data_IF_604718326775
#
_entry.id   IF_604718326775
#
_cell.length_a   1.000
_cell.length_b   1.000
_cell.length_c   1.000
_cell.angle_alpha   90.00
_cell.angle_beta   90.00
_cell.angle_gamma   90.00
#
_symmetry.space_group_name_H-M   'P 1'
#
loop_
_entity.id
_entity.type
_entity.pdbx_description
1 polymer ?
#
# COMPACT_ATOMS: atom_id res chain seq x y z
N UNK A 1 8.19 -70.38 -51.02
CA UNK A 1 9.20 -70.90 -49.85
C UNK A 1 9.34 -69.85 -49.16
N UNK A 2 8.35 -69.61 -48.13
CA UNK A 2 8.86 -69.01 -46.48
C UNK A 2 10.11 -67.45 -46.18
N UNK A 3 9.65 -66.85 -46.02
CA UNK A 3 9.64 -66.04 -44.52
C UNK A 3 10.01 -65.34 -44.05
N UNK A 4 9.95 -64.29 -43.45
CA UNK A 4 10.42 -63.21 -42.28
C UNK A 4 11.36 -62.21 -42.59
N UNK A 5 11.00 -60.75 -42.16
CA UNK A 5 10.46 -60.56 -40.99
C UNK A 5 10.24 -59.01 -41.39
N UNK A 6 8.62 -58.64 -40.90
CA UNK A 6 8.37 -56.96 -40.76
C UNK A 6 8.91 -56.69 -39.24
N UNK A 7 10.09 -55.69 -39.11
CA UNK A 7 9.96 -54.96 -37.91
C UNK A 7 9.89 -53.14 -38.15
N UNK A 8 8.63 -53.08 -38.04
CA UNK A 8 7.98 -51.93 -37.31
C UNK A 8 8.68 -50.87 -36.63
N UNK A 9 9.82 -50.09 -36.57
CA UNK A 9 9.97 -49.26 -35.56
C UNK A 9 8.94 -48.62 -35.27
N UNK A 10 8.08 -48.79 -34.20
CA UNK A 10 7.22 -47.44 -33.41
C UNK A 10 7.98 -46.46 -32.71
N UNK A 11 8.44 -45.52 -33.22
CA UNK A 11 8.55 -44.19 -32.51
C UNK A 11 7.37 -43.61 -32.02
N UNK A 12 7.31 -44.14 -30.56
CA UNK A 12 6.42 -43.61 -29.20
C UNK A 12 6.88 -41.73 -29.09
N UNK A 13 6.33 -41.32 -29.80
CA UNK A 13 6.27 -39.98 -28.97
C UNK A 13 6.11 -39.57 -27.89
N UNK A 14 6.47 -39.86 -26.99
CA UNK A 14 6.10 -39.36 -25.29
C UNK A 14 6.25 -38.02 -24.80
N UNK A 15 4.54 -37.40 -25.46
CA UNK A 15 4.43 -36.41 -24.71
C UNK A 15 4.44 -36.16 -23.44
N UNK A 16 5.88 -36.01 -23.15
CA UNK A 16 5.73 -35.24 -21.86
C UNK A 16 4.54 -33.85 -21.47
N UNK A 17 3.23 -34.38 -20.89
CA UNK A 17 2.82 -33.17 -20.71
C UNK A 17 3.18 -32.56 -19.03
N UNK A 18 4.17 -31.66 -19.43
CA UNK A 18 4.59 -30.75 -17.97
C UNK A 18 3.60 -30.24 -17.74
N UNK A 19 2.23 -30.66 -16.89
CA UNK A 19 1.77 -30.54 -15.58
C UNK A 19 2.78 -29.04 -14.60
N UNK A 20 2.55 -27.98 -15.44
CA UNK A 20 3.06 -27.10 -14.59
C UNK A 20 2.15 -27.36 -12.63
N UNK A 21 2.79 -27.78 -12.14
CA UNK A 21 1.88 -27.77 -10.94
C UNK A 21 2.23 -26.35 -10.22
N UNK A 22 1.74 -24.90 -11.15
CA UNK A 22 1.82 -23.63 -10.44
C UNK A 22 0.33 -23.62 -9.84
N UNK A 23 0.10 -24.12 -8.36
CA UNK A 23 -0.69 -23.39 -7.50
C UNK A 23 -0.65 -24.07 -5.98
N UNK A 24 1.08 -24.36 -5.20
CA UNK A 24 0.86 -24.85 -3.56
C UNK A 24 1.12 -23.71 -3.25
N UNK A 25 2.03 -22.35 -3.51
CA UNK A 25 2.49 -21.41 -2.27
C UNK A 25 2.21 -20.23 -2.60
N UNK A 26 0.45 -20.04 -3.30
CA UNK A 26 -0.19 -19.14 -3.06
C UNK A 26 -0.61 -18.47 -1.02
N UNK A 27 -0.78 -16.57 -1.49
CA UNK A 27 -1.56 -16.78 -0.06
C UNK A 27 -2.51 -17.75 0.08
N UNK A 28 -2.89 -17.82 1.39
CA UNK A 28 -4.25 -18.72 1.89
C UNK A 28 -5.03 -17.50 1.81
N UNK A 29 -6.87 -17.45 1.70
CA UNK A 29 -8.01 -16.58 1.40
C UNK A 29 -8.66 -17.04 2.87
N UNK A 30 -8.81 -15.48 3.71
CA UNK A 30 -9.77 -15.61 4.40
C UNK A 30 -11.24 -16.02 3.45
N UNK A 31 -11.97 -16.71 4.67
CA UNK A 31 -12.82 -17.23 4.18
C UNK A 31 -13.87 -16.62 5.91
N UNK A 32 -15.44 -16.47 5.56
CA UNK A 32 -16.36 -16.16 6.65
C UNK A 32 -17.15 -17.22 7.11
N UNK A 33 -17.36 -17.81 8.42
CA UNK A 33 -18.55 -18.60 8.84
C UNK A 33 -18.38 -18.53 10.24
N UNK A 34 -20.22 -18.11 10.40
CA UNK A 34 -21.14 -17.57 11.17
C UNK A 34 -20.12 -16.48 12.35
N UNK A 35 -19.79 -15.55 11.31
CA UNK A 35 -18.51 -14.28 11.76
C UNK A 35 -17.53 -14.98 12.34
N UNK A 36 -16.93 -15.89 12.53
CA UNK A 36 -15.20 -16.15 12.30
C UNK A 36 -14.78 -16.51 11.03
N UNK A 37 -13.35 -16.14 11.17
CA UNK A 37 -12.55 -15.59 10.27
C UNK A 37 -12.09 -16.95 10.20
N UNK A 38 -12.07 -18.40 9.00
CA UNK A 38 -10.55 -18.82 8.71
C UNK A 38 -9.62 -18.67 7.20
N UNK A 39 -9.29 -19.47 6.77
CA UNK A 39 -8.19 -19.73 6.08
C UNK A 39 -8.09 -20.87 5.05
N UNK A 40 -8.22 -20.54 3.60
CA UNK A 40 -8.39 -21.57 2.85
C UNK A 40 -6.82 -21.17 1.74
N UNK A 41 -6.66 -22.66 1.24
CA UNK A 41 -5.52 -22.18 0.16
C UNK A 41 -6.28 -22.24 -1.67
N UNK A 42 -5.78 -21.87 -2.39
CA UNK A 42 -6.35 -21.41 -3.61
C UNK A 42 -6.88 -22.96 -4.18
N UNK A 43 -6.94 -24.36 -3.81
CA UNK A 43 -7.64 -25.16 -3.91
C UNK A 43 -8.67 -25.17 -3.03
N UNK A 44 -9.32 -24.57 -2.44
CA UNK A 44 -10.49 -24.03 -1.17
C UNK A 44 -10.00 -24.89 -0.31
N UNK A 45 -9.31 -26.02 0.16
CA UNK A 45 -8.43 -26.82 1.23
C UNK A 45 -8.29 -25.91 2.52
N UNK A 46 -9.12 -26.34 3.31
CA UNK A 46 -9.26 -24.90 4.47
C UNK A 46 -7.87 -25.74 5.64
N UNK A 47 -7.42 -24.45 5.46
CA UNK A 47 -5.80 -24.68 6.67
C UNK A 47 -5.78 -23.96 7.71
N UNK A 48 -6.84 -22.90 8.36
CA UNK A 48 -7.62 -22.61 9.66
C UNK A 48 -8.86 -22.75 9.52
N UNK A 49 -9.35 -23.44 10.16
CA UNK A 49 -10.60 -23.21 10.42
C UNK A 49 -11.11 -21.53 10.65
N UNK A 50 -12.87 -21.62 10.83
CA UNK A 50 -13.45 -20.18 10.87
C UNK A 50 -13.48 -20.07 12.84
N UNK A 51 -12.80 -20.20 13.46
CA UNK A 51 -12.61 -19.51 14.60
C UNK A 51 -11.69 -18.37 15.25
N UNK A 52 -11.23 -17.82 13.82
CA UNK A 52 -10.83 -16.51 14.51
C UNK A 52 -11.55 -15.09 14.87
N UNK A 53 -11.18 -14.18 15.16
CA UNK A 53 -12.60 -13.02 15.63
C UNK A 53 -12.21 -12.25 14.66
N UNK A 54 -13.15 -11.40 13.76
CA UNK A 54 -12.83 -10.33 13.36
C UNK A 54 -12.05 -9.02 13.89
N UNK A 55 -12.57 -8.78 15.31
CA UNK A 55 -12.06 -8.03 15.97
C UNK A 55 -10.30 -8.28 16.49
N UNK A 56 -9.84 -9.50 16.19
CA UNK A 56 -8.37 -9.65 16.15
C UNK A 56 -7.27 -9.99 14.83
N UNK A 57 -8.06 -9.88 13.68
CA UNK A 57 -7.77 -9.82 12.41
C UNK A 57 -8.25 -9.62 11.58
N UNK A 58 -7.76 -8.80 10.83
CA UNK A 58 -8.11 -7.90 9.46
C UNK A 58 -7.55 -8.67 8.06
N UNK A 59 -6.78 -9.57 8.34
CA UNK A 59 -6.25 -10.40 7.39
C UNK A 59 -7.22 -10.88 6.37
N UNK A 60 -7.01 -10.58 4.99
CA UNK A 60 -7.71 -11.12 3.66
C UNK A 60 -6.99 -12.31 3.08
N UNK A 61 -5.57 -11.78 3.51
CA UNK A 61 -4.70 -13.30 3.34
C UNK A 61 -3.43 -12.88 3.80
N UNK A 62 -3.11 -14.55 4.06
CA UNK A 62 -2.40 -14.61 5.13
C UNK A 62 -1.03 -15.21 4.06
N UNK A 63 0.20 -14.92 3.99
CA UNK A 63 1.12 -14.48 3.38
C UNK A 63 2.35 -15.37 4.56
N UNK A 64 2.51 -15.00 5.71
CA UNK A 64 3.36 -15.95 6.90
C UNK A 64 2.94 -15.49 8.00
N UNK A 65 2.83 -14.37 8.07
CA UNK A 65 2.05 -14.27 10.05
C UNK A 65 0.77 -13.26 9.80
N UNK A 66 -0.02 -13.67 10.49
CA UNK A 66 -0.96 -12.42 10.72
C UNK A 66 -1.39 -12.14 12.22
N UNK A 67 -1.78 -10.78 12.44
CA UNK A 67 -2.79 -10.36 13.91
C UNK A 67 -4.14 -11.30 13.88
N UNK A 68 -4.06 -12.15 15.04
CA UNK A 68 -4.96 -13.05 15.36
C UNK A 68 -5.34 -13.25 16.79
N UNK A 69 -6.59 -13.78 16.65
CA UNK A 69 -7.12 -14.31 18.01
C UNK A 69 -8.44 -14.58 18.07
N UNK A 70 -8.66 -15.23 19.58
CA UNK A 70 -10.44 -16.26 19.18
C UNK A 70 -10.57 -15.61 20.74
N UNK A 71 -12.13 -15.94 20.84
CA UNK A 71 -12.81 -15.56 22.08
C UNK A 71 -12.81 -16.94 22.92
N UNK A 72 -12.37 -17.05 24.13
CA UNK A 72 -12.63 -17.76 25.45
C UNK A 72 -13.27 -17.62 26.64
N UNK A 73 -13.68 -18.37 26.86
CA UNK A 73 -14.25 -18.34 28.49
C UNK A 73 -13.77 -16.81 29.35
N UNK A 74 -12.73 -16.20 29.16
CA UNK A 74 -12.05 -15.43 30.19
C UNK A 74 -12.01 -13.92 29.26
N UNK A 75 -12.82 -13.96 27.93
CA UNK A 75 -12.49 -12.97 27.12
C UNK A 75 -11.90 -13.34 26.04
N UNK A 76 -11.01 -12.45 25.80
CA UNK A 76 -9.77 -12.75 24.55
C UNK A 76 -8.94 -13.05 24.23
N UNK A 77 -8.36 -14.10 23.99
CA UNK A 77 -7.06 -14.80 23.48
C UNK A 77 -6.31 -14.24 22.47
N UNK A 78 -5.17 -13.20 22.47
CA UNK A 78 -4.39 -12.64 21.24
C UNK A 78 -3.13 -12.87 20.89
N UNK A 79 -3.03 -13.25 19.02
CA UNK A 79 -1.42 -13.55 19.12
C UNK A 79 -0.99 -13.54 17.60
N UNK A 80 0.31 -13.75 17.54
CA UNK A 80 0.06 -13.94 16.11
C UNK A 80 0.89 -15.33 15.63
N UNK A 81 -0.45 -15.20 14.30
CA UNK A 81 -0.61 -17.08 13.30
C UNK A 81 0.60 -17.16 12.41
N UNK A 82 1.46 -18.48 12.72
CA UNK A 82 2.31 -18.31 11.68
C UNK A 82 1.55 -19.86 10.72
N UNK A 83 2.17 -19.65 9.27
CA UNK A 83 1.20 -20.57 8.66
C UNK A 83 1.52 -22.30 8.93
N UNK A 84 2.92 -22.40 10.10
CA UNK A 84 2.44 -23.88 10.05
C UNK A 84 1.78 -24.02 11.17
N UNK A 85 0.81 -22.94 11.88
CA UNK A 85 -0.06 -23.35 13.08
C UNK A 85 0.49 -22.28 14.48
N UNK A 86 1.82 -22.41 14.62
CA UNK A 86 2.05 -22.05 15.73
C UNK A 86 1.66 -20.57 15.92
N UNK A 87 1.36 -20.48 17.11
CA UNK A 87 0.87 -19.41 17.79
C UNK A 87 2.10 -18.62 18.68
N UNK A 88 2.49 -17.12 18.50
CA UNK A 88 3.69 -17.09 18.81
C UNK A 88 3.21 -14.97 19.72
N UNK A 89 4.39 -14.55 20.29
CA UNK A 89 3.98 -13.17 21.23
C UNK A 89 2.79 -13.13 21.81
N UNK A 90 1.96 -14.27 22.39
CA UNK A 90 0.47 -14.09 22.91
C UNK A 90 0.63 -12.65 23.77
N UNK A 91 -0.71 -12.01 23.48
CA UNK A 91 -1.09 -10.43 24.08
C UNK A 91 0.10 -8.97 24.11
N UNK A 92 0.19 -9.47 22.80
CA UNK A 92 1.51 -8.56 22.04
C UNK A 92 1.23 -7.83 20.82
N UNK A 93 0.04 -8.30 20.56
CA UNK A 93 -0.58 -7.44 19.07
C UNK A 93 -0.31 -6.40 18.92
N UNK A 94 0.24 -5.56 18.23
CA UNK A 94 -0.25 -3.45 17.90
C UNK A 94 -1.36 -3.51 17.43
N UNK A 95 -1.66 -2.66 17.79
CA UNK A 95 -3.02 -2.24 17.51
C UNK A 95 -2.46 -0.83 16.40
N UNK A 96 -2.87 -0.40 15.38
CA UNK A 96 -2.77 1.46 15.16
C UNK A 96 -4.08 1.59 14.88
N UNK A 97 -4.74 2.98 15.52
CA UNK A 97 -5.97 3.11 15.99
C UNK A 97 -6.85 2.15 16.66
N UNK A 98 -7.81 1.45 16.11
CA UNK A 98 -8.88 0.48 16.25
C UNK A 98 -8.77 -0.78 15.30
N UNK A 99 -7.28 -1.18 14.81
CA UNK A 99 -7.13 -2.11 14.22
C UNK A 99 -5.93 -2.51 14.19
N UNK A 100 -6.15 -3.89 14.39
CA UNK A 100 -4.62 -5.12 14.46
C UNK A 100 -4.05 -4.54 13.06
N UNK A 101 -2.15 -4.48 13.15
CA UNK A 101 -2.07 -3.98 11.74
C UNK A 101 -1.91 -5.16 11.04
N UNK A 102 -1.48 -5.22 9.69
CA UNK A 102 -0.78 -5.88 8.27
C UNK A 102 0.17 -6.67 8.81
N UNK A 103 0.98 -7.88 8.07
CA UNK A 103 2.10 -7.78 7.22
C UNK A 103 2.74 -7.35 6.69
N UNK A 104 3.60 -6.81 6.54
CA UNK A 104 4.56 -6.40 5.74
C UNK A 104 5.94 -6.82 5.28
N UNK A 105 6.06 -7.15 4.00
CA UNK A 105 7.64 -7.70 3.33
C UNK A 105 8.32 -8.51 4.61
N UNK A 106 7.28 -9.48 4.79
CA UNK A 106 7.68 -10.91 5.46
C UNK A 106 8.02 -10.12 7.29
N UNK A 107 7.13 -9.48 7.88
CA UNK A 107 7.42 -8.76 9.06
C UNK A 107 5.94 -8.11 9.07
N UNK A 108 6.04 -8.10 10.63
CA UNK A 108 5.04 -7.89 11.61
C UNK A 108 5.09 -7.00 12.38
N UNK A 109 4.75 -6.11 13.23
CA UNK A 109 4.96 -4.98 14.36
C UNK A 109 4.09 -5.66 15.19
N UNK A 110 4.84 -5.91 16.78
CA UNK A 110 4.08 -5.97 17.66
C UNK A 110 4.72 -4.85 18.93
N UNK A 111 3.93 -5.18 20.10
CA UNK A 111 3.82 -4.18 21.21
C UNK A 111 4.04 -4.86 22.28
N UNK A 112 5.12 -4.86 23.16
CA UNK A 112 5.51 -4.99 24.36
C UNK A 112 4.27 -4.02 25.47
N UNK A 113 3.43 -4.71 26.10
CA UNK A 113 2.52 -3.77 26.79
C UNK A 113 2.92 -3.34 27.92
N UNK A 114 4.10 -4.01 28.73
CA UNK A 114 4.75 -3.66 29.92
C UNK A 114 5.79 -2.33 29.29
N UNK A 115 6.44 -2.53 28.70
CA UNK A 115 7.73 -1.57 28.35
C UNK A 115 6.64 -0.39 27.32
N UNK A 116 5.78 -0.44 26.75
CA UNK A 116 4.84 0.01 26.17
C UNK A 116 6.11 0.41 24.51
N UNK A 117 6.64 -0.61 24.44
CA UNK A 117 7.75 -0.53 23.25
C UNK A 117 7.31 -1.52 21.68
N UNK A 118 7.86 -0.89 20.97
CA UNK A 118 7.27 -2.07 20.04
C UNK A 118 9.07 -2.27 19.01
N UNK A 119 8.42 -3.37 18.81
CA UNK A 119 9.78 -4.16 17.87
C UNK A 119 8.73 -4.82 16.53
N UNK A 120 9.62 -6.04 15.89
CA UNK A 120 8.77 -6.51 14.71
C UNK A 120 9.11 -7.83 14.84
N UNK A 121 8.44 -9.02 14.40
CA UNK A 121 8.32 -10.03 14.17
C UNK A 121 8.78 -10.73 12.62
N UNK A 122 9.75 -11.53 12.31
CA UNK A 122 9.26 -12.03 10.80
C UNK A 122 8.30 -13.06 10.73
N UNK A 123 8.16 -13.35 9.76
CA UNK A 123 6.99 -14.97 9.35
C UNK A 123 7.13 -15.33 9.93
N UNK A 124 8.50 -15.92 10.38
CA UNK A 124 8.64 -17.27 11.45
C UNK A 124 8.47 -17.36 13.26
N UNK A 125 8.17 -16.05 12.88
CA UNK A 125 7.75 -15.50 14.47
C UNK A 125 9.23 -15.00 15.40
N UNK A 126 10.28 -14.59 14.79
CA UNK A 126 11.75 -14.46 15.38
C UNK A 126 11.98 -13.09 15.16
N UNK A 127 12.10 -12.43 16.43
CA UNK A 127 12.53 -10.73 16.54
C UNK A 127 13.53 -10.88 15.32
N UNK A 128 12.77 -9.73 14.10
CA UNK A 128 13.82 -8.54 13.29
C UNK A 128 14.55 -7.82 14.34
N UNK A 129 13.28 -7.02 15.06
CA UNK A 129 14.18 -5.41 16.02
C UNK A 129 13.19 -5.58 17.06
N UNK A 130 13.92 -5.51 18.57
CA UNK A 130 13.55 -6.02 19.75
C UNK A 130 12.49 -4.40 20.08
N UNK A 131 11.34 -5.02 21.10
CA UNK A 131 10.43 -4.30 21.64
C UNK A 131 11.38 -2.98 22.34
N UNK A 132 11.85 -1.70 21.21
CA UNK A 132 12.41 -0.72 21.98
C UNK A 132 12.21 0.27 21.29
N UNK A 133 11.29 0.35 20.18
CA UNK A 133 11.02 1.89 19.88
C UNK A 133 9.99 2.17 20.14
N UNK A 134 9.48 4.04 20.64
CA UNK A 134 8.15 4.06 20.98
C UNK A 134 7.06 3.92 19.76
N UNK A 135 7.17 4.21 18.55
CA UNK A 135 6.57 3.63 17.44
C UNK A 135 7.28 3.65 16.18
N UNK A 136 7.05 2.69 15.18
CA UNK A 136 6.99 2.38 14.01
C UNK A 136 6.34 2.49 12.97
N UNK A 137 6.60 2.79 11.30
CA UNK A 137 5.99 2.48 10.43
C UNK A 137 6.03 0.65 9.92
N UNK A 138 5.06 0.48 9.27
CA UNK A 138 5.36 -0.97 8.77
C UNK A 138 6.80 -0.86 7.57
N UNK A 139 7.05 -2.53 7.50
CA UNK A 139 8.29 -2.21 6.50
C UNK A 139 8.24 -2.17 5.28
N UNK A 140 9.28 -0.93 4.80
CA UNK A 140 9.03 -0.64 3.25
C UNK A 140 10.32 -0.61 2.69
N UNK A 141 10.71 -1.66 1.71
CA UNK A 141 11.77 -1.69 1.03
C UNK A 141 12.61 -2.19 1.90
N UNK A 142 12.44 -3.26 2.99
CA UNK A 142 13.53 -3.12 3.70
C UNK A 142 14.19 -1.94 5.28
N UNK A 143 13.22 -0.96 5.03
CA UNK A 143 13.39 0.15 5.90
C UNK A 143 12.15 -0.13 6.94
N UNK A 144 12.24 0.94 7.80
CA UNK A 144 11.32 1.37 8.94
C UNK A 144 11.52 2.98 9.24
N UNK A 145 10.68 3.58 9.34
CA UNK A 145 10.68 5.06 10.27
C UNK A 145 10.28 4.51 11.37
N UNK A 146 10.69 5.07 12.62
CA UNK A 146 10.34 4.55 13.81
C UNK A 146 11.06 5.96 14.80
N UNK A 147 10.01 6.20 15.58
CA UNK A 147 10.35 6.94 16.93
C UNK A 147 11.04 5.96 18.13
N UNK A 148 12.55 6.85 18.32
CA UNK A 148 12.74 5.99 19.57
C UNK A 148 12.80 6.90 20.37
N UNK A 149 12.75 6.47 22.03
CA UNK A 149 12.77 7.53 23.31
C UNK A 149 11.57 8.29 23.68
N UNK A 150 10.59 8.43 22.62
CA UNK A 150 9.51 9.22 22.88
C UNK A 150 8.85 8.48 24.02
N UNK A 151 7.79 9.41 25.04
CA UNK A 151 7.04 9.55 25.80
C UNK A 151 5.85 9.74 25.78
N UNK A 152 4.74 8.99 26.36
CA UNK A 152 3.22 9.35 25.33
C UNK A 152 2.77 10.65 26.26
N UNK A 153 1.71 11.08 25.23
CA UNK A 153 1.56 12.38 25.53
C UNK A 153 -0.07 12.47 25.62
N UNK A 154 -0.88 13.85 25.75
CA UNK A 154 -2.25 13.58 25.35
C UNK A 154 -2.56 14.91 24.71
N UNK A 155 -3.64 14.61 23.92
CA UNK A 155 -3.20 15.56 23.42
C UNK A 155 -4.66 16.38 23.43
N UNK A 156 -5.53 15.77 24.18
CA UNK A 156 -6.79 16.43 24.75
C UNK A 156 -6.31 17.14 25.72
N UNK A 157 -7.18 18.78 25.35
CA UNK A 157 -6.64 19.98 26.50
C UNK A 157 -7.27 19.46 27.66
N UNK A 158 -6.67 19.69 29.18
CA UNK A 158 -6.45 19.55 30.52
C UNK A 158 -7.60 18.23 30.93
N UNK A 159 -7.06 17.01 29.68
CA UNK A 159 -7.61 16.14 30.27
C UNK A 159 -5.78 15.01 30.80
N UNK A 160 -6.25 14.39 32.08
CA UNK A 160 -4.77 13.30 32.23
C UNK A 160 -4.32 12.49 30.90
N UNK A 161 -3.41 12.10 31.47
CA UNK A 161 -2.93 11.02 29.93
C UNK A 161 -3.84 9.31 30.29
N UNK A 162 -4.08 8.88 31.78
CA UNK A 162 -5.00 8.31 32.13
C UNK A 162 -6.52 8.00 31.35
N UNK A 163 -6.91 9.39 31.55
CA UNK A 163 -8.32 9.99 30.40
C UNK A 163 -8.44 10.02 29.21
N UNK A 164 -7.00 10.14 28.27
CA UNK A 164 -7.03 10.59 27.16
C UNK A 164 -7.37 9.73 26.26
N UNK A 165 -8.02 10.05 25.21
CA UNK A 165 -8.82 9.26 24.26
C UNK A 165 -7.26 9.85 23.22
N UNK A 166 -6.78 10.87 22.79
CA UNK A 166 -6.24 10.88 21.71
C UNK A 166 -4.82 11.09 21.98
N UNK A 167 -4.23 10.07 22.57
CA UNK A 167 -2.81 9.36 23.10
C UNK A 167 -1.83 9.79 22.01
N UNK A 168 -0.96 10.27 22.00
CA UNK A 168 0.37 10.55 21.47
C UNK A 168 1.65 10.51 22.22
N UNK A 169 2.64 10.68 21.00
CA UNK A 169 4.14 10.73 21.35
C UNK A 169 4.57 12.35 21.41
N UNK A 170 5.48 12.47 22.53
CA UNK A 170 6.45 13.93 22.91
C UNK A 170 7.75 13.43 22.97
N UNK A 171 8.98 14.34 22.42
CA UNK A 171 10.28 14.24 22.34
C UNK A 171 10.44 12.99 21.67
N UNK A 172 11.84 12.44 21.67
CA UNK A 172 12.44 11.33 20.93
C UNK A 172 13.10 11.80 20.13
N UNK A 173 13.51 10.85 19.15
CA UNK A 173 14.57 10.96 17.60
C UNK A 173 14.03 10.17 16.80
N UNK A 174 13.80 10.85 16.01
CA UNK A 174 12.68 10.05 14.49
C UNK A 174 14.23 9.53 13.68
N UNK A 175 14.05 8.26 13.11
CA UNK A 175 14.91 7.35 12.54
C UNK A 175 14.66 6.86 11.59
N UNK A 176 15.16 6.81 10.72
CA UNK A 176 15.52 5.62 9.38
C UNK A 176 16.00 4.23 9.66
N UNK A 177 15.77 2.94 9.90
CA UNK A 177 16.33 1.77 10.50
C UNK A 177 15.94 0.70 8.98
N UNK A 178 17.18 -0.16 8.78
CA UNK A 178 16.94 -1.09 8.44
C UNK A 178 16.24 -2.50 9.03
N UNK A 179 16.03 -3.29 7.99
CA UNK A 179 15.33 -4.51 8.12
C UNK A 179 15.57 -5.03 10.13
N UNK A 180 16.58 -4.81 10.27
CA UNK A 180 17.63 -5.44 11.20
C UNK A 180 17.65 -4.19 12.86
N UNK A 181 17.06 -3.20 12.23
CA UNK A 181 16.86 -1.91 13.64
C UNK A 181 18.39 -1.55 13.50
N UNK A 182 19.08 -1.43 12.46
CA UNK A 182 20.41 -0.68 12.45
C UNK A 182 20.07 0.69 11.62
N UNK A 183 20.09 1.65 12.59
CA UNK A 183 20.11 3.23 12.46
C UNK A 183 21.00 3.66 10.86
N UNK A 184 20.45 3.88 9.62
CA UNK A 184 20.29 4.58 8.54
C UNK A 184 20.72 5.99 8.56
N UNK A 185 19.84 6.52 9.29
CA UNK A 185 19.89 8.23 9.10
C UNK A 185 19.03 8.36 10.51
N UNK A 186 19.77 9.27 11.34
CA UNK A 186 19.28 9.81 12.57
C UNK A 186 18.45 11.04 12.04
N UNK A 187 17.56 11.44 12.71
CA UNK A 187 16.92 13.25 12.53
C UNK A 187 16.06 13.10 11.18
N UNK A 188 15.49 11.67 10.90
CA UNK A 188 14.61 11.72 9.90
C UNK A 188 13.32 11.96 9.79
N UNK A 189 12.94 13.16 8.61
CA UNK A 189 11.53 13.49 8.73
C UNK A 189 10.78 12.57 8.64
N UNK A 190 9.80 12.50 10.08
CA UNK A 190 8.93 11.36 9.43
C UNK A 190 7.72 11.89 8.93
N UNK A 191 7.20 13.22 9.02
CA UNK A 191 5.93 13.28 7.94
C UNK A 191 6.40 13.45 6.29
N UNK A 192 7.53 13.02 5.92
CA UNK A 192 7.71 12.65 4.53
C UNK A 192 7.74 11.50 4.23
N UNK A 193 7.57 10.57 5.22
CA UNK A 193 7.34 9.05 4.72
C UNK A 193 6.66 8.28 4.04
N UNK A 194 5.34 9.40 3.89
CA UNK A 194 4.82 8.46 3.26
C UNK A 194 4.22 9.32 1.30
N UNK A 195 5.26 10.66 1.47
CA UNK A 195 5.63 11.11 -0.48
C UNK A 195 6.72 10.46 -0.62
N UNK A 196 7.26 9.49 0.11
CA UNK A 196 8.64 9.14 -0.65
C UNK A 196 7.96 7.92 -1.35
N UNK A 197 8.90 7.35 -2.75
CA UNK A 197 8.98 6.11 -3.24
C UNK A 197 10.61 5.12 -2.78
N UNK A 198 9.74 3.87 -1.64
CA UNK A 198 10.65 3.60 -1.02
C UNK A 198 11.60 2.70 -1.62
N UNK A 199 11.20 2.45 -3.08
CA UNK A 199 11.69 1.12 -3.80
C UNK A 199 12.94 2.37 -4.44
N UNK A 200 12.24 3.56 -4.96
CA UNK A 200 13.69 4.36 -5.53
C UNK A 200 14.87 4.72 -4.67
N UNK A 201 15.21 3.70 -3.81
CA UNK A 201 16.25 4.34 -2.70
C UNK A 201 17.81 3.93 -3.65
N UNK A 202 18.31 5.10 -3.33
CA UNK A 202 19.96 5.13 -4.07
C UNK A 202 20.70 5.85 -2.97
N UNK A 203 22.03 5.36 -3.06
CA UNK A 203 23.08 5.94 -2.33
C UNK A 203 24.03 6.54 -2.57
N UNK A 204 24.15 7.49 -2.48
CA UNK A 204 25.67 8.36 -2.76
C UNK A 204 26.54 9.17 -1.73
N UNK A 205 27.81 9.60 -2.59
CA UNK A 205 28.67 10.78 -1.90
C UNK A 205 28.24 11.80 -1.43
N UNK A 206 27.01 11.98 -1.91
CA UNK A 206 26.62 13.60 -1.93
C UNK A 206 25.00 13.57 -2.72
N UNK A 207 24.58 14.79 -1.56
CA UNK A 207 23.42 14.72 -2.18
C UNK A 207 22.78 14.23 -3.58
N UNK A 208 21.60 14.10 -3.79
CA UNK A 208 21.08 14.01 -5.13
C UNK A 208 20.87 15.40 -5.77
N UNK A 209 21.49 15.88 -7.70
CA UNK A 209 21.38 17.00 -7.96
C UNK A 209 19.98 17.00 -8.49
N UNK A 210 18.61 15.79 -8.79
CA UNK A 210 17.92 15.42 -9.29
C UNK A 210 16.39 16.31 -8.24
N UNK A 211 15.98 17.43 -8.82
CA UNK A 211 14.94 17.98 -8.29
C UNK A 211 13.72 16.99 -7.58
N UNK A 212 13.49 16.03 -8.24
CA UNK A 212 12.45 15.13 -7.93
C UNK A 212 13.00 14.26 -6.40
N UNK A 213 14.41 14.26 -6.35
CA UNK A 213 14.41 13.17 -5.29
C UNK A 213 15.29 13.81 -4.10
N UNK A 214 14.25 13.92 -2.87
CA UNK A 214 15.07 13.98 -1.46
C UNK A 214 16.19 13.09 -1.06
N UNK A 215 17.43 13.75 0.00
CA UNK A 215 18.39 13.37 0.13
C UNK A 215 18.04 13.27 1.69
N UNK A 216 18.91 12.03 2.21
CA UNK A 216 19.04 12.27 3.96
C UNK A 216 20.59 11.84 3.96
N UNK A 217 21.23 13.04 4.92
CA UNK A 217 22.95 12.57 5.08
C UNK A 217 22.63 11.21 6.28
N UNK A 218 23.21 9.84 6.11
CA UNK A 218 23.30 8.43 6.54
C UNK A 218 24.23 8.93 7.55
N UNK A 219 24.23 7.83 8.78
CA UNK A 219 25.46 7.89 10.21
C UNK A 219 26.68 7.75 9.74
N UNK A 220 26.87 6.70 8.46
CA UNK A 220 28.16 6.58 8.09
C UNK A 220 28.38 7.64 7.24
N UNK A 221 27.91 9.27 6.92
CA UNK A 221 27.98 9.96 6.50
C UNK A 221 27.99 10.26 4.79
N UNK A 222 27.31 9.10 4.16
CA UNK A 222 26.82 8.87 2.79
C UNK A 222 25.29 9.53 2.82
N UNK A 223 24.82 9.79 1.52
CA UNK A 223 23.13 10.21 1.59
C UNK A 223 22.64 9.42 0.98
N UNK A 224 21.40 9.04 1.63
CA UNK A 224 20.38 7.92 1.16
C UNK A 224 19.67 8.85 0.56
N UNK A 225 18.73 8.79 -0.45
CA UNK A 225 18.01 9.37 -1.43
C UNK A 225 16.46 9.26 -2.14
N UNK A 226 15.52 9.51 -2.08
CA UNK A 226 14.42 8.44 -2.18
C UNK A 226 13.58 9.77 -2.99
N UNK A 227 12.89 9.26 -4.82
CA UNK A 227 11.77 9.87 -5.45
C UNK A 227 10.79 10.63 -4.18
N UNK A 228 10.75 11.79 -4.46
CA UNK A 228 9.26 12.69 -4.08
C UNK A 228 8.21 12.14 -4.89
N UNK A 229 7.20 11.87 -4.72
CA UNK A 229 5.99 11.02 -5.47
C UNK A 229 5.03 12.22 -5.72
N UNK A 230 5.20 13.13 -5.35
CA UNK A 230 4.34 14.49 -6.11
C UNK A 230 5.42 15.49 -6.52
N UNK A 231 6.61 15.77 -6.51
CA UNK A 231 7.39 16.08 -7.49
C UNK A 231 7.84 15.09 -8.57
N UNK A 232 8.06 13.92 -8.58
CA UNK A 232 7.83 12.90 -9.95
C UNK A 232 6.93 13.23 -10.80
N UNK A 233 5.10 13.12 -9.65
CA UNK A 233 4.13 13.59 -10.83
C UNK A 233 3.73 14.69 -11.03
N UNK A 234 4.23 15.80 -10.90
CA UNK A 234 4.16 16.96 -11.10
C UNK A 234 4.93 17.52 -12.73
N UNK A 235 6.25 16.85 -12.80
CA UNK A 235 7.24 16.90 -13.55
C UNK A 235 7.06 16.23 -15.15
N UNK A 236 6.55 15.10 -14.49
CA UNK A 236 5.56 14.20 -15.53
C UNK A 236 4.31 14.58 -16.34
N UNK A 237 3.31 14.95 -15.41
CA UNK A 237 1.76 16.03 -15.62
C UNK A 237 2.72 16.79 -16.67
N UNK A 238 3.42 17.51 -16.23
CA UNK A 238 3.40 18.68 -16.82
C UNK A 238 3.92 18.62 -18.18
N UNK A 239 5.28 17.82 -18.36
CA UNK A 239 6.22 17.93 -19.55
C UNK A 239 5.74 16.45 -20.53
N UNK A 240 5.13 14.98 -20.05
CA UNK A 240 4.57 13.90 -20.42
C UNK A 240 3.06 14.04 -21.20
N UNK A 241 2.23 14.82 -19.80
CA UNK A 241 0.68 14.08 -19.83
C UNK A 241 0.50 15.52 -20.63
N UNK A 242 0.65 16.54 -20.09
CA UNK A 242 0.13 18.15 -20.82
C UNK A 242 0.87 18.71 -22.09
N UNK A 243 1.96 18.13 -22.27
CA UNK A 243 2.50 18.43 -23.38
C UNK A 243 2.16 17.83 -24.78
N UNK A 244 1.16 16.66 -24.37
CA UNK A 244 0.80 15.67 -25.47
C UNK A 244 -0.91 15.46 -25.09
N UNK A 245 -1.51 16.40 -25.10
CA UNK A 245 -3.11 16.54 -24.96
C UNK A 245 -4.13 16.20 -26.22
N UNK A 246 -3.49 14.87 -27.15
CA UNK A 246 -4.28 14.34 -28.22
C UNK A 246 -5.23 12.86 -27.84
N UNK A 247 -6.29 12.97 -28.77
CA UNK A 247 -7.08 11.44 -27.95
C UNK A 247 -6.25 10.16 -27.52
N UNK A 248 -5.47 10.37 -29.05
CA UNK A 248 -3.95 8.80 -28.78
C UNK A 248 -3.01 8.91 -27.35
N UNK A 249 -2.91 9.71 -26.76
CA UNK A 249 -2.14 10.34 -25.72
C UNK A 249 -2.89 10.12 -24.57
N UNK A 250 -4.37 10.89 -24.22
CA UNK A 250 -5.20 10.43 -23.50
C UNK A 250 -5.57 9.57 -23.09
N UNK A 251 -5.72 8.31 -24.11
CA UNK A 251 -5.77 6.93 -23.98
C UNK A 251 -5.05 6.20 -23.88
N UNK A 252 -3.75 6.24 -23.93
CA UNK A 252 -2.81 5.53 -23.73
C UNK A 252 -2.07 5.60 -22.31
N UNK A 253 -2.25 7.09 -21.57
CA UNK A 253 -2.06 7.22 -20.40
C UNK A 253 -3.69 7.17 -19.35
N UNK A 254 -4.68 6.17 -19.82
CA UNK A 254 -5.67 6.15 -19.10
C UNK A 254 -5.85 4.48 -18.68
N UNK A 255 -6.25 4.78 -17.87
CA UNK A 255 -6.63 3.17 -17.66
C UNK A 255 -8.19 2.21 -17.64
N UNK A 256 -7.67 1.36 -17.92
CA UNK A 256 -8.96 0.55 -18.67
C UNK A 256 -10.39 0.62 -17.73
N UNK A 257 -10.54 1.09 -17.21
CA UNK A 257 -11.64 1.61 -16.28
C UNK A 257 -11.87 3.02 -15.89
N UNK A 258 -12.31 3.63 -16.40
CA UNK A 258 -11.93 4.91 -15.82
C UNK A 258 -13.57 5.66 -14.81
N UNK A 259 -13.40 6.39 -13.54
CA UNK A 259 -14.89 6.39 -12.91
C UNK A 259 -15.07 8.01 -13.03
N UNK A 260 -16.04 8.97 -13.14
CA UNK A 260 -16.35 9.73 -14.03
C UNK A 260 -17.66 10.82 -12.80
N UNK A 261 -17.34 12.02 -12.51
CA UNK A 261 -18.59 12.14 -11.66
C UNK A 261 -18.02 13.94 -11.58
N UNK A 262 -19.22 14.72 -10.80
CA UNK A 262 -18.73 16.11 -10.78
C UNK A 262 -18.41 16.40 -9.38
N UNK A 263 -17.85 15.38 -8.23
CA UNK A 263 -17.37 16.10 -7.23
C UNK A 263 -18.29 16.24 -6.28
N UNK A 264 -19.76 16.43 -6.01
CA UNK A 264 -20.64 16.93 -5.11
C UNK A 264 -21.53 15.53 -5.01
N UNK A 265 -21.67 14.43 -5.85
CA UNK A 265 -22.34 13.49 -6.07
C UNK A 265 -21.70 12.10 -4.72
N UNK A 266 -22.23 11.12 -4.24
CA UNK A 266 -21.66 10.37 -3.85
C UNK A 266 -21.00 9.48 -4.13
N UNK A 267 -19.78 8.95 -4.06
CA UNK A 267 -18.46 8.02 -5.03
C UNK A 267 -19.42 6.83 -5.90
N UNK A 268 -20.35 6.45 -4.99
CA UNK A 268 -21.26 5.23 -5.80
C UNK A 268 -21.95 5.90 -6.96
N UNK A 269 -21.88 6.87 -6.98
CA UNK A 269 -23.14 7.54 -8.17
C UNK A 269 -22.07 7.78 -9.43
N UNK A 270 -21.05 7.87 -8.91
CA UNK A 270 -19.61 8.16 -10.25
C UNK A 270 -19.80 6.96 -11.50
N UNK A 271 -19.75 6.77 -12.72
CA UNK A 271 -19.91 6.29 -14.02
C UNK A 271 -18.65 5.76 -14.04
N UNK A 272 -18.52 4.29 -14.45
CA UNK A 272 -17.16 3.47 -14.87
C UNK A 272 -17.65 3.52 -16.33
N UNK A 273 -16.19 3.85 -17.25
CA UNK A 273 -16.75 4.26 -19.03
C UNK A 273 -15.13 3.52 -19.13
N UNK A 274 -15.35 2.83 -20.39
CA UNK A 274 -13.82 2.37 -21.21
C UNK A 274 -13.22 4.07 -21.46
N UNK A 275 -11.79 4.15 -21.76
CA UNK A 275 -11.29 4.85 -22.53
C UNK A 275 -12.17 5.93 -23.50
N UNK A 276 -12.33 4.58 -24.85
CA UNK A 276 -12.63 4.95 -25.70
C UNK A 276 -14.08 5.59 -25.64
N UNK A 277 -15.23 5.13 -25.03
CA UNK A 277 -16.41 6.17 -24.15
C UNK A 277 -16.06 7.09 -23.49
N UNK A 278 -15.26 7.23 -22.75
CA UNK A 278 -14.91 9.11 -22.19
C UNK A 278 -14.09 9.82 -23.09
N UNK A 279 -13.46 9.00 -24.03
CA UNK A 279 -13.19 9.97 -24.87
C UNK A 279 -14.19 11.04 -26.39
N UNK A 280 -15.51 9.45 -26.47
CA UNK A 280 -16.32 9.96 -27.13
C UNK A 280 -17.51 10.88 -26.76
N UNK A 281 -17.72 10.78 -25.08
CA UNK A 281 -18.29 11.48 -24.23
C UNK A 281 -18.00 12.55 -23.67
N UNK A 282 -16.71 12.83 -23.42
CA UNK A 282 -15.97 14.04 -22.69
C UNK A 282 -14.96 14.54 -22.93
N UNK A 283 -14.16 14.05 -24.70
CA UNK A 283 -13.06 14.55 -24.63
C UNK A 283 -12.63 15.86 -25.13
N UNK A 284 -13.78 16.42 -25.62
CA UNK A 284 -13.62 17.63 -25.72
C UNK A 284 -13.43 18.70 -24.47
N UNK A 285 -14.71 18.29 -23.57
CA UNK A 285 -14.71 19.33 -22.34
C UNK A 285 -13.00 18.99 -21.73
N UNK A 286 -12.38 17.65 -21.56
CA UNK A 286 -11.58 17.09 -21.03
C UNK A 286 -10.28 17.78 -21.54
N UNK A 287 -10.05 17.94 -22.91
CA UNK A 287 -8.58 18.67 -23.39
C UNK A 287 -9.17 20.24 -23.04
N UNK A 288 -9.96 20.72 -23.02
CA UNK A 288 -10.40 21.62 -22.98
C UNK A 288 -9.70 22.40 -21.34
N UNK A 289 -10.13 21.82 -20.63
CA UNK A 289 -9.72 22.33 -19.61
C UNK A 289 -8.31 21.31 -18.89
N UNK A 290 -7.87 20.52 -19.00
CA UNK A 290 -6.00 20.08 -19.27
C UNK A 290 -5.39 21.02 -20.16
N UNK A 291 -5.96 21.94 -20.93
CA UNK A 291 -5.23 22.91 -21.90
C UNK A 291 -5.18 23.83 -20.94
N UNK A 292 -5.99 24.31 -20.23
CA UNK A 292 -6.05 25.47 -19.39
C UNK A 292 -5.26 25.63 -18.14
N UNK A 293 -4.92 23.90 -17.76
CA UNK A 293 -4.05 23.53 -16.98
C UNK A 293 -2.46 23.91 -17.27
N UNK A 294 -2.39 23.41 -18.24
CA UNK A 294 -0.92 23.36 -18.82
C UNK A 294 -0.74 25.10 -19.70
N UNK A 295 -1.82 25.85 -19.67
CA UNK A 295 -1.58 27.49 -19.75
C UNK A 295 -1.49 27.69 -18.50
N UNK A 296 -1.23 26.95 -17.11
CA UNK A 296 -1.54 28.31 -15.71
C UNK A 296 -0.33 27.48 -15.03
N UNK A 297 -0.07 28.27 -14.11
CA UNK A 297 0.63 27.86 -12.93
C UNK A 297 -0.46 27.34 -11.57
N UNK A 298 -1.89 27.44 -11.91
CA UNK A 298 -2.35 27.45 -10.82
C UNK A 298 -3.32 26.13 -10.05
N UNK A 299 -2.25 25.01 -10.83
CA UNK A 299 -2.86 23.68 -10.17
C UNK A 299 -2.44 23.02 -9.26
N UNK A 300 -2.83 22.30 -8.37
CA UNK A 300 -2.13 21.12 -7.24
C UNK A 300 -2.20 20.29 -7.59
N UNK A 301 -0.76 19.58 -7.28
CA UNK A 301 -0.45 18.11 -7.42
C UNK A 301 -0.57 17.68 -5.41
N UNK A 302 -1.12 16.65 -5.25
CA UNK A 302 -1.60 16.23 -4.30
C UNK A 302 -1.16 14.68 -4.49
N UNK A 303 -0.57 13.67 -3.30
CA UNK A 303 -1.21 12.43 -3.09
C UNK A 303 -2.19 12.14 -2.32
N UNK A 304 -2.87 11.09 -3.17
CA UNK A 304 -4.11 10.91 -2.66
C UNK A 304 -3.84 9.85 -0.95
N UNK A 305 -5.03 9.89 -0.43
CA UNK A 305 -5.32 8.73 0.97
C UNK A 305 -6.08 7.82 0.95
N UNK A 306 -6.34 7.41 0.22
CA UNK A 306 -7.40 6.44 -0.14
C UNK A 306 -7.37 5.22 -1.46
N UNK A 307 -7.50 4.52 -1.77
CA UNK A 307 -7.29 3.35 -2.22
C UNK A 307 -9.00 3.47 -3.67
N UNK A 308 -10.04 4.59 -3.47
CA UNK A 308 -10.62 4.55 -4.76
C UNK A 308 -9.87 4.63 -5.80
N UNK A 309 -10.40 4.35 -7.26
CA UNK A 309 -11.72 3.67 -7.32
C UNK A 309 -11.64 2.15 -7.15
N UNK A 310 -10.87 1.90 -6.89
CA UNK A 310 -9.85 0.36 -6.71
C UNK A 310 -10.81 -0.42 -5.58
N UNK A 311 -10.76 -1.75 -5.71
CA UNK A 311 -11.86 -2.39 -5.02
C UNK A 311 -10.65 -3.88 -4.37
N UNK A 312 -10.33 -4.31 -3.64
CA UNK A 312 -9.81 -5.13 -2.88
C UNK A 312 -10.44 -6.62 -3.49
N UNK A 313 -11.37 -7.11 -3.56
CA UNK A 313 -11.51 -8.27 -4.20
C UNK A 313 -11.62 -8.22 -5.61
N UNK A 314 -11.89 -7.37 -6.68
CA UNK A 314 -11.81 -6.86 -8.28
C UNK A 314 -10.48 -6.43 -8.38
N UNK A 315 -10.00 -5.58 -7.58
CA UNK A 315 -7.94 -5.53 -7.65
C UNK A 315 -7.23 -5.10 -6.77
N UNK A 316 -7.05 -7.18 -6.02
CA UNK A 316 -6.53 -7.53 -5.29
C UNK A 316 -4.97 -6.99 -5.22
N UNK A 317 -4.01 -6.86 -6.30
CA UNK A 317 -2.74 -6.28 -6.41
C UNK A 317 -2.33 -4.91 -6.18
N UNK A 318 -3.29 -4.23 -6.02
CA UNK A 318 -3.03 -2.60 -5.52
C UNK A 318 -2.99 -2.49 -3.78
N UNK A 319 -3.66 -4.22 -3.11
CA UNK A 319 -3.84 -3.67 -2.27
C UNK A 319 -2.63 -4.98 -1.05
N UNK A 320 -2.42 -4.63 0.12
CA UNK A 320 -2.16 -5.72 1.28
C UNK A 320 -2.88 -6.87 1.78
N UNK A 321 -2.37 -7.42 2.71
CA UNK A 321 -3.00 -8.32 3.09
C UNK A 321 -4.06 -8.45 3.48
N UNK A 322 -4.25 -7.20 4.07
CA UNK A 322 -5.43 -6.87 5.08
C UNK A 322 -6.94 -5.74 4.32
N UNK A 323 -6.34 -5.40 2.75
CA UNK A 323 -6.99 -5.13 2.02
C UNK A 323 -7.22 -3.36 2.20
N UNK A 324 -6.15 -3.03 2.69
CA UNK A 324 -5.69 -1.59 3.00
C UNK A 324 -5.14 -1.24 1.32
N UNK A 325 -5.04 -0.12 0.87
CA UNK A 325 -4.33 0.21 -0.62
C UNK A 325 -3.07 0.63 -0.37
N UNK A 326 -2.20 -0.20 -1.22
CA UNK A 326 -0.86 0.00 -1.32
C UNK A 326 -0.25 0.63 -1.73
N UNK A 327 -0.48 2.04 -1.00
CA UNK A 327 -0.06 3.39 -1.78
C UNK A 327 1.60 3.47 -1.86
N UNK A 328 2.12 2.93 -1.15
CA UNK A 328 3.59 2.68 -1.25
C UNK A 328 4.51 2.13 -2.55
N UNK A 329 3.63 1.22 -2.88
CA UNK A 329 4.12 0.22 -4.02
C UNK A 329 2.94 0.97 -5.44
N UNK A 330 1.90 1.19 -5.05
CA UNK A 330 1.01 2.09 -6.48
C UNK A 330 0.47 3.63 -5.90
N UNK A 331 0.98 4.59 -5.71
CA UNK A 331 1.16 5.84 -5.32
C UNK A 331 -0.39 6.27 -5.92
N UNK A 332 -1.27 6.65 -5.64
CA UNK A 332 -2.29 7.96 -6.12
C UNK A 332 -2.13 9.11 -6.00
N UNK A 333 -2.09 9.62 -6.95
CA UNK A 333 -1.80 11.16 -7.16
C UNK A 333 -2.55 11.70 -7.79
N UNK A 334 -3.46 13.26 -7.16
CA UNK A 334 -4.28 13.97 -8.44
C UNK A 334 -3.53 15.21 -8.63
N UNK A 335 -4.09 15.96 -9.57
CA UNK A 335 -4.00 17.21 -10.22
C UNK A 335 -4.99 17.90 -10.29
N UNK A 336 -5.07 18.99 -9.49
CA UNK A 336 -6.40 20.16 -9.21
C UNK A 336 -6.79 20.94 -9.99
N UNK A 337 -7.59 21.53 -10.42
CA UNK A 337 -8.01 22.91 -10.70
C UNK A 337 -7.73 24.35 -9.78
N UNK A 338 -7.38 25.16 -10.18
CA UNK A 338 -7.24 26.54 -8.81
C UNK A 338 -6.76 26.21 -7.57
N UNK A 339 -6.20 25.87 -7.47
CA UNK A 339 -5.44 25.66 -5.95
C UNK A 339 -5.20 26.88 -5.49
N UNK A 340 -6.01 27.54 -4.40
CA UNK A 340 -5.51 27.95 -3.53
C UNK A 340 -5.18 27.89 -2.36
N UNK A 341 -3.80 27.57 -2.09
CA UNK A 341 -3.20 26.82 -1.07
C UNK A 341 -4.16 26.89 0.56
N UNK A 342 -4.38 25.54 0.29
CA UNK A 342 -4.83 25.55 1.52
C UNK A 342 -6.61 24.90 1.22
N UNK A 343 -7.37 24.58 0.27
CA UNK A 343 -9.16 24.00 0.61
C UNK A 343 -9.31 23.37 -0.72
N UNK A 344 -9.01 22.12 -0.49
CA UNK A 344 -9.52 20.89 -0.70
C UNK A 344 -11.11 20.70 -0.82
N UNK A 345 -11.91 21.67 -2.04
CA UNK A 345 -13.41 21.63 -1.71
C UNK A 345 -13.87 20.94 -2.68
N UNK A 346 -13.95 19.08 -2.63
CA UNK A 346 -14.46 18.28 -3.71
C UNK A 346 -16.03 19.36 -4.71
N UNK A 347 -15.91 18.90 -5.74
CA UNK A 347 -16.80 19.48 -6.13
C UNK A 347 -16.69 20.74 -6.58
N UNK A 348 -15.84 21.86 -6.37
CA UNK A 348 -15.77 23.19 -6.68
C UNK A 348 -14.55 23.46 -8.08
N UNK A 349 -13.73 22.51 -8.08
CA UNK A 349 -13.00 22.57 -9.36
C UNK A 349 -12.66 21.15 -10.11
N UNK A 350 -12.11 20.98 -11.34
CA UNK A 350 -12.04 19.47 -12.02
C UNK A 350 -10.58 19.38 -11.07
N UNK A 351 -11.05 17.55 -10.98
CA UNK A 351 -10.12 17.06 -10.27
C UNK A 351 -9.80 15.62 -11.42
N UNK A 352 -8.03 15.42 -11.22
CA UNK A 352 -7.75 14.21 -12.24
C UNK A 352 -7.32 13.36 -11.49
N UNK A 353 -7.78 12.33 -11.35
CA UNK A 353 -6.48 10.94 -10.63
C UNK A 353 -6.29 10.34 -11.14
N UNK A 354 -4.90 10.20 -10.73
CA UNK A 354 -3.82 9.07 -11.24
C UNK A 354 -3.32 7.59 -10.59
N UNK A 355 -3.35 7.13 -10.91
CA UNK A 355 -1.93 5.91 -10.31
C UNK A 355 -0.78 5.82 -10.94
N UNK A 356 0.33 5.67 -10.00
CA UNK A 356 1.44 5.43 -11.07
C UNK A 356 1.28 3.20 -11.32
N UNK A 357 1.95 3.19 -12.38
CA UNK A 357 1.84 1.82 -12.89
C UNK A 357 4.04 1.74 -13.02
N UNK A 358 4.12 0.28 -13.57
CA UNK A 358 5.26 -0.23 -13.90
C UNK A 358 5.56 0.76 -15.35
N UNK A 359 4.35 1.15 -15.82
CA UNK A 359 4.40 1.67 -17.48
C UNK A 359 4.18 3.26 -17.15
N UNK A 360 4.40 3.97 -16.16
CA UNK A 360 3.92 5.22 -15.85
C UNK A 360 2.55 5.52 -15.49
N UNK A 361 2.22 6.92 -14.96
CA UNK A 361 0.78 6.98 -14.68
C UNK A 361 -0.41 6.70 -15.69
N UNK A 362 -1.48 6.87 -14.66
CA UNK A 362 -2.70 6.42 -15.47
C UNK A 362 -3.95 6.91 -15.28
N UNK A 363 -4.42 7.85 -15.69
CA UNK A 363 -5.76 8.42 -15.28
C UNK A 363 -6.89 7.35 -15.17
N UNK A 364 -7.33 7.49 -13.49
CA UNK A 364 -8.55 6.60 -12.93
C UNK A 364 -9.13 6.78 -13.13
N UNK A 365 -9.57 8.38 -12.66
CA UNK A 365 -10.77 8.90 -12.21
C UNK A 365 -11.04 10.63 -12.63
N UNK A 366 -12.08 11.09 -12.76
CA UNK A 366 -11.83 12.47 -12.82
C UNK A 366 -13.41 12.99 -12.91
N UNK A 367 -13.37 14.23 -12.11
CA UNK A 367 -14.23 14.79 -11.64
C UNK A 367 -14.36 16.46 -12.53
N UNK A 368 -15.64 16.10 -13.15
CA UNK A 368 -15.74 17.92 -14.39
C UNK A 368 -16.90 18.72 -13.10
N UNK A 369 -17.24 19.42 -12.33
CA UNK A 369 -18.22 20.22 -11.63
C UNK A 369 -19.07 20.27 -12.55
N UNK A 370 -20.55 20.43 -12.41
CA UNK A 370 -21.44 20.74 -13.42
C UNK A 370 -21.67 22.53 -13.21
N UNK A 371 -21.98 22.72 -14.11
CA UNK A 371 -22.02 24.54 -14.52
C UNK A 371 -22.84 25.43 -13.86
#
# INVERSE_FOLDING_TARGET
MDGKGIGAGLAGLVALVLSTCAAADGPWLAFTQNDLIGFKDAQGVVKVAPTLSPMLTLARRFEHVIAAGEETADGYRSYYLLRDGRQVAPDSLYFFDNAPVCESENSIRFRDRQRDKVGFLDGNGQVLIPAELSDATAMRNGMVVALKGATRSCADPDVSLEQCEHKGWSGGTELLLDRHGRTLVQGFDASRAEALDWFSKQVSGQASSDPRRVSFKGVDGRYISFVDIEKDFAVWFRDEFLAHLDDASLKAHSYSRIRIGQGGEPLDDWQAATPDEVLKKYGAELRQRLEALRSSVGYGVRQGDMGWPFDPERDPQYFDGCGEFAQWQTPRVSAMEHWQQGSFEPGKHASFEFIRTAEGYRLVAFSIPGQ
#
